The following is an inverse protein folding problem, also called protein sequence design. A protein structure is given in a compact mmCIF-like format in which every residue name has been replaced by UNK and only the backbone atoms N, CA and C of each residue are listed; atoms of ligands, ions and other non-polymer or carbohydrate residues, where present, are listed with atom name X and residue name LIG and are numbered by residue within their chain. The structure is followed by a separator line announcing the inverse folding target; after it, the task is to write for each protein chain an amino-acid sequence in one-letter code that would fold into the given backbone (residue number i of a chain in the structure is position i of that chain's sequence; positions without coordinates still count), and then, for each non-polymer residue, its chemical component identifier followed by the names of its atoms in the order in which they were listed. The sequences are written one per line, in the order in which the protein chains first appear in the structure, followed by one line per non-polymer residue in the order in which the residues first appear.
data_IF_959843288800
#
_entry.id   IF_959843288800
#
_cell.length_a   1.000
_cell.length_b   1.000
_cell.length_c   1.000
_cell.angle_alpha   90.00
_cell.angle_beta   90.00
_cell.angle_gamma   90.00
#
_symmetry.space_group_name_H-M   'P 1'
#
loop_
_entity.id
_entity.type
_entity.pdbx_description
1 polymer ?
#
# COMPACT_ATOMS: atom_id res chain seq x y z
N UNK A 1 -35.21 -3.11 32.34
CA UNK A 1 -35.48 -3.45 30.67
C UNK A 1 -34.16 -2.46 29.86
N UNK A 2 -34.15 -3.57 28.74
CA UNK A 2 -33.05 -4.05 28.46
C UNK A 2 -32.46 -3.14 27.22
N UNK A 3 -31.10 -3.00 27.92
CA UNK A 3 -29.89 -2.33 27.04
C UNK A 3 -29.63 -3.81 26.41
N UNK A 4 -28.90 -3.82 25.14
CA UNK A 4 -27.64 -4.92 25.04
C UNK A 4 -27.30 -4.32 23.76
N UNK A 5 -26.62 -3.59 22.44
CA UNK A 5 -26.63 -3.31 21.42
C UNK A 5 -25.27 -4.98 20.93
N UNK A 6 -25.85 -5.59 20.29
CA UNK A 6 -25.40 -6.38 19.55
C UNK A 6 -23.68 -5.94 18.56
N UNK A 7 -22.76 -5.79 19.53
CA UNK A 7 -21.86 -5.29 18.67
C UNK A 7 -21.41 -6.35 17.94
N UNK A 8 -20.95 -6.24 16.47
CA UNK A 8 -20.56 -6.60 15.75
C UNK A 8 -19.44 -7.37 15.77
N UNK A 9 -19.17 -8.71 16.03
CA UNK A 9 -18.22 -9.55 16.50
C UNK A 9 -17.61 -10.32 14.82
N UNK A 10 -16.75 -9.04 14.10
CA UNK A 10 -16.35 -8.89 12.67
C UNK A 10 -14.82 -9.81 13.20
N UNK A 11 -15.17 -11.47 13.29
CA UNK A 11 -13.96 -12.09 13.16
C UNK A 11 -12.92 -12.66 12.00
N UNK A 12 -12.04 -12.88 11.69
CA UNK A 12 -11.23 -13.57 10.73
C UNK A 12 -10.83 -12.59 9.80
N UNK A 13 -9.47 -12.69 8.83
CA UNK A 13 -8.58 -13.89 9.23
C UNK A 13 -6.90 -13.36 9.16
N UNK A 14 -6.17 -13.72 9.98
CA UNK A 14 -4.56 -13.41 10.47
C UNK A 14 -4.05 -14.77 9.02
N UNK A 15 -4.00 -14.60 8.02
CA UNK A 15 -3.01 -15.36 6.87
C UNK A 15 -1.94 -14.91 6.73
N UNK A 16 -0.86 -15.94 7.38
CA UNK A 16 0.94 -15.49 7.75
C UNK A 16 0.96 -14.90 6.11
N UNK A 17 2.29 -13.80 6.54
CA UNK A 17 3.02 -13.77 6.25
C UNK A 17 4.01 -13.30 6.95
N UNK A 18 5.92 -14.14 7.18
CA UNK A 18 6.40 -13.96 8.18
C UNK A 18 7.49 -13.56 7.13
N UNK A 19 7.42 -11.79 6.82
CA UNK A 19 8.55 -11.23 6.05
C UNK A 19 9.49 -10.82 7.17
N UNK A 20 10.57 -11.04 7.56
CA UNK A 20 11.38 -10.88 8.36
C UNK A 20 12.77 -10.24 7.81
N UNK A 21 12.21 -9.14 6.84
CA UNK A 21 13.36 -8.39 6.82
C UNK A 21 14.31 -7.34 7.58
N UNK A 22 14.64 -7.62 8.85
CA UNK A 22 15.45 -6.59 9.50
C UNK A 22 16.57 -5.60 8.82
N UNK A 23 17.25 -4.76 8.50
CA UNK A 23 17.81 -3.55 8.66
C UNK A 23 18.07 -3.41 7.32
N UNK A 24 18.07 -2.12 6.57
CA UNK A 24 18.71 -0.97 7.39
C UNK A 24 18.30 0.41 7.22
N UNK A 25 18.52 1.61 7.76
CA UNK A 25 18.33 2.58 7.71
C UNK A 25 19.45 2.87 6.41
N UNK A 26 18.60 3.19 5.21
CA UNK A 26 19.53 3.86 4.30
C UNK A 26 19.55 5.02 4.37
N UNK A 27 20.40 5.59 5.28
CA UNK A 27 21.41 7.29 5.55
C UNK A 27 21.20 7.53 4.08
N UNK A 28 20.30 8.94 3.90
CA UNK A 28 20.33 10.20 2.86
C UNK A 28 19.43 10.41 1.74
N UNK A 29 18.46 9.47 1.72
CA UNK A 29 17.07 9.78 1.35
C UNK A 29 15.40 8.93 1.36
N UNK A 30 14.85 9.45 1.03
CA UNK A 30 13.10 8.98 1.67
C UNK A 30 13.16 7.66 0.40
N UNK A 31 13.77 6.47 0.37
CA UNK A 31 13.06 5.30 -0.45
C UNK A 31 13.93 4.03 0.41
N UNK A 32 12.24 3.46 0.10
CA UNK A 32 11.69 1.96 1.00
C UNK A 32 11.94 1.30 -0.14
N UNK A 33 12.11 -0.07 0.59
CA UNK A 33 12.29 -1.55 -0.17
C UNK A 33 11.62 -1.98 0.33
N UNK A 34 10.40 -3.19 -0.76
CA UNK A 34 9.43 -3.98 -0.27
C UNK A 34 9.49 -5.02 -1.50
N UNK A 35 9.50 -5.89 -0.91
CA UNK A 35 9.22 -7.45 -1.25
C UNK A 35 7.62 -8.02 -1.41
N UNK A 36 6.96 -7.61 -2.81
CA UNK A 36 5.79 -7.55 -3.05
C UNK A 36 5.44 -8.90 -3.48
N UNK A 37 5.05 -10.13 -2.98
CA UNK A 37 4.58 -10.94 -3.49
C UNK A 37 3.22 -11.59 -4.24
N UNK A 38 2.90 -10.37 -4.85
CA UNK A 38 1.90 -10.37 -5.69
C UNK A 38 1.91 -9.34 -6.92
N UNK A 39 0.96 -9.92 -7.88
CA UNK A 39 1.32 -8.80 -9.07
C UNK A 39 -0.02 -7.48 -8.76
N UNK A 40 0.64 -6.11 -8.49
CA UNK A 40 -0.37 -5.39 -8.10
C UNK A 40 0.02 -4.09 -9.06
N UNK A 41 -1.41 -3.30 -8.65
CA UNK A 41 -1.79 -2.04 -10.07
C UNK A 41 -0.96 -1.05 -9.10
N UNK A 42 0.14 0.23 -9.81
CA UNK A 42 0.14 0.92 -9.03
C UNK A 42 -0.10 2.04 -10.27
N UNK A 43 -1.52 2.92 -9.70
CA UNK A 43 -2.02 3.90 -10.43
C UNK A 43 -2.76 3.08 -11.78
N UNK A 44 -2.38 3.21 -13.16
CA UNK A 44 -2.62 2.59 -14.11
C UNK A 44 -1.81 1.95 -15.02
N UNK A 45 -0.50 1.20 -13.90
CA UNK A 45 0.23 0.35 -14.56
C UNK A 45 -0.05 -1.03 -13.60
N UNK A 46 0.24 -2.32 -14.26
CA UNK A 46 0.27 -3.51 -13.99
C UNK A 46 1.87 -3.65 -13.46
N UNK A 47 2.16 -4.21 -12.31
CA UNK A 47 3.63 -4.30 -11.87
C UNK A 47 3.49 -5.46 -11.33
N UNK A 48 4.80 -6.91 -11.63
CA UNK A 48 4.88 -8.45 -11.77
C UNK A 48 5.53 -8.60 -10.15
N UNK A 49 5.10 -9.52 -8.54
CA UNK A 49 5.71 -9.64 -7.41
C UNK A 49 7.27 -9.47 -7.62
N UNK A 50 7.58 -9.24 -6.86
CA UNK A 50 9.13 -9.38 -6.70
C UNK A 50 9.29 -7.59 -5.87
N UNK A 51 10.80 -7.89 -5.88
CA UNK A 51 11.45 -6.59 -4.76
C UNK A 51 11.57 -5.28 -5.58
N UNK A 52 10.61 -4.31 -4.99
CA UNK A 52 10.87 -3.09 -5.52
C UNK A 52 11.49 -1.93 -4.58
N UNK A 53 12.23 -1.16 -5.12
CA UNK A 53 12.54 0.08 -4.44
C UNK A 53 11.04 1.17 -4.79
N UNK A 54 10.82 1.85 -3.39
CA UNK A 54 9.46 2.70 -3.39
C UNK A 54 10.43 4.32 -2.98
N UNK A 55 10.61 6.00 -4.11
CA UNK A 55 11.12 6.73 -3.96
C UNK A 55 10.19 7.73 -3.95
N UNK A 56 10.10 9.29 -3.27
CA UNK A 56 9.41 9.66 -3.73
C UNK A 56 10.47 10.77 -4.68
N UNK A 57 10.31 11.22 -6.03
CA UNK A 57 11.03 12.01 -6.69
C UNK A 57 11.02 13.74 -6.46
N UNK A 58 9.98 14.11 -5.96
CA UNK A 58 9.84 15.58 -5.60
C UNK A 58 9.42 15.79 -4.44
N UNK A 59 10.13 16.02 -3.49
CA UNK A 59 9.85 15.79 -1.83
C UNK A 59 9.50 17.26 -1.42
N UNK A 60 9.80 18.42 -2.28
CA UNK A 60 9.59 19.70 -2.20
C UNK A 60 8.50 19.78 -2.55
N UNK A 61 7.49 19.35 -3.13
CA UNK A 61 6.49 19.66 -3.98
C UNK A 61 5.25 19.30 -3.32
N UNK A 62 4.15 20.09 -3.10
CA UNK A 62 3.14 19.77 -2.79
C UNK A 62 2.30 18.73 -3.15
N UNK A 63 2.84 18.48 -4.51
CA UNK A 63 1.97 17.32 -5.41
C UNK A 63 2.72 16.34 -5.19
N UNK A 64 2.77 15.24 -4.54
CA UNK A 64 3.94 14.00 -4.05
C UNK A 64 3.96 13.58 -5.27
N UNK A 65 4.89 12.91 -5.52
CA UNK A 65 5.15 11.46 -6.77
C UNK A 65 6.01 10.58 -6.14
N UNK A 66 5.70 9.39 -6.37
CA UNK A 66 6.16 8.03 -6.07
C UNK A 66 6.81 7.04 -7.37
N UNK A 67 7.94 6.71 -6.95
CA UNK A 67 8.48 6.21 -8.25
C UNK A 67 8.41 4.79 -7.35
N UNK A 68 7.73 3.88 -7.86
CA UNK A 68 8.11 2.33 -7.77
C UNK A 68 8.47 2.03 -8.62
N UNK A 69 10.03 0.97 -8.51
CA UNK A 69 10.99 -0.01 -9.36
C UNK A 69 11.20 -0.89 -9.23
N UNK A 70 10.81 -1.81 -9.54
CA UNK A 70 11.83 -3.21 -9.75
C UNK A 70 13.37 -2.99 -9.16
N UNK A 71 13.57 -4.45 -8.63
CA UNK A 71 14.96 -4.55 -8.21
C UNK A 71 16.11 -4.86 -9.83
N UNK A 72 15.21 -5.50 -10.70
CA UNK A 72 15.87 -5.21 -11.96
C UNK A 72 15.96 -4.55 -13.17
N UNK A 73 14.86 -3.45 -13.07
CA UNK A 73 14.99 -2.26 -13.84
C UNK A 73 14.25 -2.37 -14.67
N UNK A 74 12.62 -3.21 -14.59
CA UNK A 74 12.57 -3.87 -15.83
C UNK A 74 11.16 -3.93 -15.86
N UNK A 75 10.68 -3.24 -14.80
CA UNK A 75 9.27 -3.22 -14.40
C UNK A 75 9.27 -1.25 -13.64
N UNK A 76 8.54 -0.38 -13.71
CA UNK A 76 8.33 0.85 -12.76
C UNK A 76 7.07 1.48 -13.26
N UNK A 77 6.64 2.36 -11.99
CA UNK A 77 5.42 3.04 -12.17
C UNK A 77 5.91 4.64 -11.16
N UNK A 78 4.96 5.75 -12.05
CA UNK A 78 5.43 6.85 -11.37
C UNK A 78 3.95 7.12 -10.67
N UNK A 79 3.40 7.61 -9.11
CA UNK A 79 1.90 7.52 -9.26
C UNK A 79 1.87 9.49 -8.30
N UNK A 80 1.15 9.54 -9.13
CA UNK A 80 0.61 11.12 -8.30
C UNK A 80 0.01 10.63 -6.80
N UNK A 81 0.30 11.25 -5.91
CA UNK A 81 -0.05 10.49 -4.54
C UNK A 81 -0.06 12.16 -3.33
N UNK A 82 -1.13 11.83 -2.77
CA UNK A 82 -1.35 13.26 -2.00
C UNK A 82 -0.89 12.77 -0.30
N UNK A 83 -0.58 13.82 0.42
CA UNK A 83 0.27 13.41 1.55
C UNK A 83 -1.17 13.50 2.38
N UNK A 84 -1.03 12.35 3.58
CA UNK A 84 -1.96 11.74 4.58
C UNK A 84 -1.07 12.07 5.87
N UNK A 85 -1.47 12.70 6.77
CA UNK A 85 -0.97 12.98 8.17
C UNK A 85 -1.80 11.75 9.16
N UNK A 86 -1.28 10.72 9.72
CA UNK A 86 -1.31 9.64 10.65
C UNK A 86 -0.60 9.35 11.54
N UNK A 87 -0.87 8.19 12.58
CA UNK A 87 -0.60 7.85 14.02
C UNK A 87 1.43 7.72 13.06
N UNK A 88 2.46 8.39 14.12
CA UNK A 88 3.90 7.78 13.58
C UNK A 88 3.86 6.09 13.69
N UNK A 89 4.25 6.21 12.03
CA UNK A 89 4.75 4.77 12.09
C UNK A 89 5.89 4.34 12.64
N UNK A 90 6.50 3.26 13.42
CA UNK A 90 7.28 2.78 13.72
C UNK A 90 8.43 2.17 12.84
N UNK A 91 8.01 1.70 11.45
CA UNK A 91 8.39 0.98 10.73
C UNK A 91 7.66 1.39 9.13
N UNK A 92 8.30 1.25 8.08
CA UNK A 92 8.04 1.59 6.61
C UNK A 92 7.25 0.42 6.43
N UNK A 93 6.12 0.48 5.64
CA UNK A 93 4.70 0.09 5.13
C UNK A 93 4.20 0.72 3.98
N UNK A 94 3.94 -0.47 3.11
CA UNK A 94 3.03 -0.22 1.86
C UNK A 94 1.82 -1.14 2.23
N UNK A 95 0.83 -0.60 1.79
CA UNK A 95 -0.63 -0.65 1.99
C UNK A 95 -1.02 -0.91 0.57
N UNK A 96 -2.20 -1.93 0.06
CA UNK A 96 -2.91 -2.05 -0.85
C UNK A 96 -4.26 -2.57 -0.59
N UNK A 97 -4.90 -2.28 -1.63
CA UNK A 97 -6.74 -2.57 -1.88
C UNK A 97 -6.38 -3.55 -2.20
N UNK A 98 -7.67 -4.66 -2.00
CA UNK A 98 -7.40 -6.07 -2.76
C UNK A 98 -8.71 -5.84 -2.75
N UNK A 99 -9.59 -6.44 -4.35
CA UNK A 99 -10.69 -6.73 -4.41
C UNK A 99 -10.46 -8.05 -5.14
N UNK A 100 -11.09 -9.17 -4.97
CA UNK A 100 -10.85 -10.69 -5.41
C UNK A 100 -9.15 -11.09 -5.24
N UNK A 101 -8.89 -11.34 -6.66
CA UNK A 101 -7.21 -11.50 -6.79
C UNK A 101 -6.33 -10.37 -7.30
N UNK A 102 -6.97 -8.86 -7.43
CA UNK A 102 -6.63 -7.66 -8.34
C UNK A 102 -5.96 -6.95 -7.23
N UNK A 103 -4.92 -6.43 -6.76
CA UNK A 103 -4.76 -5.61 -6.08
C UNK A 103 -4.05 -4.33 -6.34
N UNK A 104 -4.14 -3.14 -5.68
CA UNK A 104 -3.74 -1.72 -5.88
C UNK A 104 -3.25 -1.02 -4.62
N UNK A 105 -2.13 -0.50 -5.15
CA UNK A 105 -1.27 0.32 -4.29
C UNK A 105 -2.50 1.09 -3.57
N UNK A 106 -2.05 1.33 -2.47
CA UNK A 106 -3.15 2.23 -1.61
C UNK A 106 -2.29 3.29 -1.11
N UNK A 107 -1.12 2.96 -0.05
CA UNK A 107 -0.11 4.35 0.72
C UNK A 107 0.97 3.52 0.99
N UNK A 108 1.83 4.19 1.18
CA UNK A 108 2.96 4.43 1.61
C UNK A 108 3.32 5.25 2.55
N UNK A 109 4.43 4.39 3.47
CA UNK A 109 4.38 4.87 4.79
C UNK A 109 5.96 4.63 5.34
N UNK A 110 6.69 6.28 5.59
CA UNK A 110 8.47 5.95 5.90
C UNK A 110 8.10 6.05 6.97
N UNK A 111 9.08 5.12 7.72
CA UNK A 111 9.27 5.10 9.12
C UNK A 111 10.03 5.78 9.69
N UNK A 112 9.51 6.60 10.94
CA UNK A 112 9.97 7.52 11.45
C UNK A 112 8.69 9.19 11.37
N UNK A 113 8.57 9.19 10.06
CA UNK A 113 7.42 10.15 9.79
C UNK A 113 6.04 9.80 10.28
N UNK A 114 4.98 11.08 10.65
CA UNK A 114 3.87 10.46 10.60
C UNK A 114 2.51 11.19 9.89
N UNK A 115 3.56 11.41 8.65
CA UNK A 115 3.21 11.84 6.53
C UNK A 115 3.83 10.68 6.08
N UNK A 116 2.24 9.93 5.83
CA UNK A 116 2.00 8.87 4.61
C UNK A 116 1.71 9.70 3.45
N UNK A 117 1.95 8.99 2.54
CA UNK A 117 1.76 9.69 0.96
C UNK A 117 0.55 8.26 0.31
N UNK A 118 -0.24 8.56 -0.01
CA UNK A 118 -1.91 8.26 -0.23
C UNK A 118 -2.39 8.23 -2.05
N UNK A 119 -2.20 7.16 -2.84
CA UNK A 119 -2.27 6.96 -3.94
C UNK A 119 -4.33 7.35 -3.99
N UNK A 120 -4.89 8.04 -5.31
CA UNK A 120 -5.84 8.01 -5.73
C UNK A 120 -6.67 6.67 -6.37
N UNK A 121 -7.52 6.44 -5.96
CA UNK A 121 -7.92 5.44 -6.49
C UNK A 121 -7.97 5.47 -8.28
N UNK A 122 -7.04 4.32 -8.73
CA UNK A 122 -7.62 4.31 -10.36
C UNK A 122 -8.82 4.25 -10.58
N UNK A 123 -8.97 4.74 -12.08
CA UNK A 123 -10.26 3.89 -12.86
C UNK A 123 -10.81 2.69 -12.97
N UNK A 124 -9.32 1.65 -13.04
CA UNK A 124 -9.15 0.16 -12.90
C UNK A 124 -9.85 -0.21 -11.60
N UNK A 125 -9.58 0.58 -10.33
CA UNK A 125 -9.64 0.07 -8.93
C UNK A 125 -11.10 0.24 -8.95
N UNK A 126 -11.79 1.66 -9.12
CA UNK A 126 -13.26 1.98 -8.74
C UNK A 126 -14.00 1.19 -9.60
N UNK A 127 -13.60 0.22 -11.12
CA UNK A 127 -14.10 -0.48 -11.49
C UNK A 127 -14.22 -2.03 -11.04
N UNK A 128 -12.73 -2.31 -10.31
CA UNK A 128 -13.02 -3.63 -9.19
C UNK A 128 -13.53 -3.38 -8.40
N UNK A 129 -13.63 -2.49 -7.57
CA UNK A 129 -14.43 -1.97 -6.12
C UNK A 129 -16.42 -2.02 -6.69
N UNK A 130 -16.38 -1.98 -7.61
CA UNK A 130 -17.96 -1.95 -8.16
C UNK A 130 -18.84 -3.11 -8.45
N UNK A 131 -17.32 -4.03 -9.29
CA UNK A 131 -18.03 -5.05 -9.57
C UNK A 131 -17.87 -6.49 -8.21
N UNK A 132 -16.96 -6.18 -7.35
CA UNK A 132 -16.60 -6.74 -6.04
C UNK A 132 -18.21 -6.81 -5.06
N UNK A 133 -18.36 -5.48 -4.89
CA UNK A 133 -19.85 -4.58 -4.39
C UNK A 133 -21.13 -5.15 -4.94
N UNK A 134 -20.98 -5.25 -6.23
CA UNK A 134 -22.37 -6.06 -6.90
C UNK A 134 -22.38 -7.39 -5.96
N UNK A 135 -21.63 -8.29 -6.21
CA UNK A 135 -21.22 -9.86 -5.60
C UNK A 135 -21.48 -9.39 -3.97
N UNK A 136 -21.44 -8.38 -3.22
CA UNK A 136 -21.45 -8.49 -2.03
C UNK A 136 -20.63 -9.15 -1.19
N UNK A 137 -19.30 -9.02 -1.84
CA UNK A 137 -17.71 -9.39 -1.20
C UNK A 137 -17.42 -8.14 -0.79
N UNK A 138 -16.32 -8.84 0.69
CA UNK A 138 -15.61 -7.67 1.03
C UNK A 138 -14.34 -7.49 0.83
N UNK A 139 -14.09 -6.16 0.58
CA UNK A 139 -13.17 -5.87 -0.10
C UNK A 139 -12.08 -5.42 1.42
N UNK A 140 -10.58 -6.00 0.77
CA UNK A 140 -9.81 -6.56 1.89
C UNK A 140 -8.30 -5.49 1.44
N UNK A 141 -7.77 -5.26 3.03
CA UNK A 141 -6.61 -3.98 3.01
C UNK A 141 -5.27 -4.99 3.41
N UNK A 142 -4.67 -4.67 2.71
CA UNK A 142 -3.32 -5.58 2.85
C UNK A 142 -2.40 -4.69 3.34
N UNK A 143 -1.02 -4.86 4.14
CA UNK A 143 -0.16 -4.31 4.26
C UNK A 143 1.11 -5.45 4.29
N UNK A 144 2.03 -4.40 3.70
CA UNK A 144 3.26 -5.28 3.38
C UNK A 144 4.39 -3.99 4.71
N UNK A 145 5.45 -4.56 5.38
CA UNK A 145 6.74 -3.88 6.26
C UNK A 145 7.75 -3.80 5.30
N UNK A 146 8.16 -2.50 4.62
CA UNK A 146 8.97 -2.28 3.95
C UNK A 146 10.59 -2.02 4.94
N UNK A 147 11.79 -2.21 4.08
CA UNK A 147 13.16 -1.47 4.98
C UNK A 147 13.47 -0.44 4.04
#
# INVERSE_FOLDING_TARGET
MKKQAYTMIALLVLVGSMAVAAQAQTVGGRQLIANIPFQFNAGNKTLPAGEYSVRQVNPDSDCGVLLLSSRDGNASALIQVDSVIGKAQETAKLTFHRYGNKYFFAQGWIGGDNTGMQAPKSKSERAAESELAGLQSKTETVALRAR
#
